data_IF_313598545013
#
_entry.id   IF_313598545013
#
_cell.length_a   1.000
_cell.length_b   1.000
_cell.length_c   1.000
_cell.angle_alpha   90.00
_cell.angle_beta   90.00
_cell.angle_gamma   90.00
#
_symmetry.space_group_name_H-M   'P 1'
#
loop_
_entity.id
_entity.type
_entity.pdbx_description
1 polymer ?
#
# COMPACT_ATOMS: atom_id res chain seq x y z
N UNK A 1 4.28 11.36 -5.05
CA UNK A 1 3.18 11.16 -6.04
C UNK A 1 2.08 10.85 -5.33
N UNK A 2 2.37 9.57 -3.65
CA UNK A 2 1.36 9.53 -2.89
C UNK A 2 1.49 9.67 -1.49
N UNK A 3 0.28 9.96 -1.23
CA UNK A 3 0.57 9.51 0.69
C UNK A 3 -0.47 8.42 1.12
N UNK A 4 0.49 7.91 2.41
CA UNK A 4 -0.27 6.92 2.87
C UNK A 4 -0.66 7.24 4.45
N UNK A 5 -1.63 6.98 4.74
CA UNK A 5 -2.52 6.90 5.88
C UNK A 5 -2.76 5.64 6.43
N UNK A 6 -2.05 5.25 7.88
CA UNK A 6 -2.28 3.90 8.39
C UNK A 6 -2.83 4.08 10.04
N UNK A 7 -3.01 2.80 10.35
CA UNK A 7 -3.21 3.11 11.85
C UNK A 7 -1.73 2.38 12.21
N UNK A 8 -1.39 1.46 13.68
CA UNK A 8 -0.62 1.24 14.26
C UNK A 8 -0.98 -0.11 13.73
N UNK A 9 -2.17 -0.84 13.89
CA UNK A 9 -2.08 -2.26 13.37
C UNK A 9 -1.23 -2.57 11.58
N UNK A 10 -1.18 -1.64 11.47
CA UNK A 10 -0.29 -1.62 9.66
C UNK A 10 1.27 -1.26 10.31
N UNK A 11 1.74 -0.38 11.09
CA UNK A 11 2.85 0.31 11.45
C UNK A 11 3.36 -1.01 12.13
N UNK A 12 2.83 -1.22 12.84
CA UNK A 12 3.87 -2.50 13.69
C UNK A 12 3.83 -4.12 12.77
N UNK A 13 3.24 -4.18 11.72
CA UNK A 13 3.35 -4.87 10.69
C UNK A 13 4.80 -4.91 9.65
N UNK A 14 4.40 -3.62 9.07
CA UNK A 14 5.42 -3.00 8.59
C UNK A 14 6.27 -1.61 8.58
N UNK A 15 7.48 -0.99 8.12
CA UNK A 15 7.90 -0.23 7.99
C UNK A 15 7.90 0.72 7.19
N UNK A 16 7.38 2.29 7.11
CA UNK A 16 7.43 3.00 6.12
C UNK A 16 7.57 2.70 4.67
N UNK A 17 8.91 2.54 4.72
CA UNK A 17 9.53 2.04 3.38
C UNK A 17 8.96 0.84 2.81
N UNK A 18 9.10 -0.51 3.68
CA UNK A 18 8.25 -1.93 3.27
C UNK A 18 6.85 -1.17 2.87
N UNK A 19 6.26 -0.26 3.13
CA UNK A 19 4.72 -0.14 2.91
C UNK A 19 4.64 0.43 1.14
N UNK A 20 5.81 1.44 1.32
CA UNK A 20 5.24 2.20 0.30
C UNK A 20 6.51 1.27 -1.17
N UNK A 21 7.33 0.17 -0.81
CA UNK A 21 7.58 -0.53 -1.89
C UNK A 21 6.79 -1.90 -2.03
N UNK A 22 5.83 -2.01 -1.30
CA UNK A 22 4.82 -3.13 -1.34
C UNK A 22 4.05 -2.57 -2.19
N UNK A 23 3.31 -1.17 -2.01
CA UNK A 23 2.43 -0.77 -2.82
C UNK A 23 2.90 -0.46 -4.38
N UNK A 24 4.25 0.20 -4.51
CA UNK A 24 4.51 0.34 -5.95
C UNK A 24 4.54 -1.23 -6.53
N UNK A 25 5.41 -2.09 -6.06
CA UNK A 25 5.29 -3.64 -6.95
C UNK A 25 3.88 -4.15 -7.01
N UNK A 26 2.96 -3.69 -6.24
CA UNK A 26 1.68 -4.38 -6.45
C UNK A 26 0.62 -3.47 -7.51
N UNK A 27 0.80 -2.09 -7.19
CA UNK A 27 0.86 -1.66 -8.26
C UNK A 27 1.15 -1.97 -9.85
N UNK A 28 2.42 -2.19 -10.10
CA UNK A 28 2.83 -2.61 -11.05
C UNK A 28 2.37 -4.05 -11.72
N UNK A 29 2.19 -4.86 -10.95
CA UNK A 29 1.61 -5.71 -11.24
C UNK A 29 -0.03 -5.41 -11.67
N UNK A 30 -0.89 -5.43 -10.79
CA UNK A 30 -2.26 -5.23 -10.50
C UNK A 30 -3.43 -3.70 -11.47
N UNK A 31 -1.80 -2.84 -11.90
CA UNK A 31 -2.79 -1.81 -11.73
C UNK A 31 -3.66 -1.31 -11.35
N UNK A 32 -4.00 -1.44 -10.32
CA UNK A 32 -5.08 -1.24 -9.32
C UNK A 32 -4.63 -0.45 -7.64
N UNK A 33 -5.03 0.53 -7.96
CA UNK A 33 -4.86 1.02 -5.99
C UNK A 33 -5.54 0.36 -4.98
N UNK A 34 -7.01 0.18 -5.25
CA UNK A 34 -7.91 -0.55 -4.23
C UNK A 34 -7.22 -1.89 -3.70
N UNK A 35 -6.68 -3.05 -4.67
CA UNK A 35 -5.93 -3.68 -4.41
C UNK A 35 -4.87 -3.69 -3.66
N UNK A 36 -3.81 -3.11 -4.31
CA UNK A 36 -2.84 -2.86 -3.38
C UNK A 36 -3.04 -2.34 -1.54
N UNK A 37 -4.47 -1.55 -1.79
CA UNK A 37 -4.61 -1.67 -0.05
C UNK A 37 -5.32 -3.33 0.26
N UNK A 38 -5.58 -3.87 -0.22
CA UNK A 38 -6.28 -5.01 0.42
C UNK A 38 -5.28 -5.85 0.11
N UNK A 39 -4.21 -6.26 -0.62
CA UNK A 39 -2.99 -6.81 -0.45
C UNK A 39 -2.39 -6.85 0.58
N UNK A 40 -2.04 -5.58 0.81
CA UNK A 40 -1.43 -5.12 2.18
C UNK A 40 -1.80 -5.24 3.61
N UNK A 41 -3.15 -5.03 3.94
CA UNK A 41 -4.10 -5.45 4.67
C UNK A 41 -4.03 -7.03 5.21
N UNK A 42 -3.51 -7.97 4.12
CA UNK A 42 -3.96 -9.11 4.16
C UNK A 42 -1.77 -9.87 4.65
N UNK A 43 -1.17 -8.79 3.89
CA UNK A 43 0.23 -9.11 4.10
C UNK A 43 0.88 -8.87 5.73
N UNK A 44 -0.67 -8.14 6.36
CA UNK A 44 -0.32 -7.63 7.61
C UNK A 44 -0.86 -8.92 8.73
N UNK A 45 -1.86 -9.22 7.82
CA UNK A 45 -2.89 -10.22 9.06
C UNK A 45 -1.98 -11.39 9.38
N UNK A 46 -2.27 -11.60 10.94
CA UNK A 46 -1.87 -12.49 11.16
C UNK A 46 -2.09 -14.12 11.17
N UNK A 47 -1.33 -14.90 10.65
CA UNK A 47 -1.74 -16.65 10.04
C UNK A 47 -2.51 -17.32 11.43
N UNK A 48 -2.04 -16.66 12.65
CA UNK A 48 -2.29 -17.50 14.16
C UNK A 48 -2.71 -16.16 14.83
N UNK A 49 -3.98 -16.56 16.26
CA UNK A 49 -4.36 -15.77 16.92
C UNK A 49 -3.45 -15.08 17.21
N UNK A 50 -2.25 -14.84 17.84
CA UNK A 50 -1.05 -14.55 18.70
C UNK A 50 -0.22 -13.80 18.21
N UNK A 51 -0.17 -12.85 18.67
CA UNK A 51 1.06 -11.68 17.39
C UNK A 51 1.19 -10.95 17.16
N UNK A 52 2.02 -10.11 16.26
CA UNK A 52 1.75 -8.78 15.26
C UNK A 52 0.68 -9.50 14.10
N UNK A 53 -0.28 -8.36 14.10
CA UNK A 53 -1.16 -8.69 13.00
C UNK A 53 -2.92 -8.99 13.31
N UNK A 54 -2.94 -9.15 14.65
CA UNK A 54 -4.35 -9.25 15.15
C UNK A 54 -5.23 -8.44 15.39
N UNK A 55 -4.44 -7.26 15.23
CA UNK A 55 -5.39 -5.73 15.58
C UNK A 55 -6.20 -4.99 13.90
N UNK A 56 -6.81 -4.15 15.32
CA UNK A 56 -7.67 -3.80 13.36
C UNK A 56 -7.11 -3.04 12.50
N UNK A 57 -6.61 -3.11 11.58
CA UNK A 57 -6.17 -2.56 10.27
C UNK A 57 -7.16 -1.46 9.47
N UNK A 58 -6.46 -0.19 9.03
CA UNK A 58 -7.03 0.60 8.29
C UNK A 58 -6.08 1.17 7.37
N UNK A 59 -6.06 1.48 6.30
CA UNK A 59 -5.11 1.87 5.64
C UNK A 59 -6.07 3.20 4.48
N UNK A 60 -5.40 4.38 3.77
CA UNK A 60 -5.96 5.00 3.43
C UNK A 60 -4.35 5.97 2.73
N UNK A 61 -4.90 5.28 0.55
CA UNK A 61 -3.61 5.86 0.22
C UNK A 61 -4.39 7.31 -0.70
N UNK A 62 -3.48 8.33 -1.20
CA UNK A 62 -4.13 9.37 -1.45
C UNK A 62 -2.81 9.72 -2.66
N UNK A 63 -3.76 9.22 -4.23
CA UNK A 63 -2.78 9.27 -5.09
C UNK A 63 -2.79 11.16 -5.15
N UNK A 64 -1.66 11.72 -5.42
CA UNK A 64 -1.55 13.32 -5.83
C UNK A 64 -1.53 13.35 -7.50
N UNK A 65 -2.71 13.62 -8.17
CA UNK A 65 -2.92 13.53 -9.84
C UNK A 65 -1.90 14.35 -10.17
N UNK A 66 -2.00 15.56 -9.70
CA UNK A 66 -1.10 16.83 -10.67
C UNK A 66 -1.62 17.06 -11.69
N UNK A 67 -3.14 16.72 -12.21
CA UNK A 67 -3.87 17.30 -14.00
C UNK A 67 -3.47 15.86 -14.51
N UNK A 68 -3.09 14.70 -13.71
CA UNK A 68 -3.10 13.77 -14.52
C UNK A 68 -4.07 12.78 -14.36
N UNK A 69 -4.38 11.96 -15.56
CA UNK A 69 -6.17 10.85 -15.46
C UNK A 69 -5.59 9.68 -14.60
N UNK A 70 -6.25 9.38 -13.76
CA UNK A 70 -5.90 7.90 -12.73
C UNK A 70 -5.06 6.94 -13.61
N UNK A 71 -5.44 6.57 -14.96
CA UNK A 71 -4.68 5.43 -15.76
C UNK A 71 -3.15 6.09 -15.83
N UNK A 72 -2.89 7.29 -16.49
CA UNK A 72 -1.69 7.60 -16.64
C UNK A 72 -1.15 7.88 -14.88
N UNK A 73 -1.61 8.02 -14.16
CA UNK A 73 -1.03 8.25 -12.36
C UNK A 73 -0.27 6.92 -12.71
N UNK A 74 -1.22 5.59 -12.19
CA UNK A 74 -1.35 4.36 -12.34
C UNK A 74 -0.23 3.94 -12.72
N UNK A 75 0.30 4.50 -14.27
CA UNK A 75 1.14 4.13 -15.00
C UNK A 75 2.65 4.91 -14.68
N UNK A 76 2.62 6.34 -13.76
CA UNK A 76 3.82 6.86 -13.53
C UNK A 76 4.31 6.22 -12.73
N UNK A 77 3.08 5.88 -11.48
CA UNK A 77 3.74 5.15 -10.33
C UNK A 77 4.64 3.53 -10.44
N UNK A 78 3.40 2.60 -11.72
CA UNK A 78 3.79 1.36 -12.13
C UNK A 78 5.59 2.02 -12.51
N UNK A 79 6.16 2.60 -13.01
CA UNK A 79 7.29 3.12 -13.69
C UNK A 79 8.40 3.61 -12.49
N UNK A 80 8.26 3.57 -11.53
CA UNK A 80 9.13 4.07 -10.26
C UNK A 80 10.17 2.63 -9.74
N UNK A 81 11.10 3.28 -9.67
CA UNK A 81 12.13 2.18 -8.94
C UNK A 81 11.84 1.95 -7.56
N UNK A 82 11.71 1.01 -6.44
CA UNK A 82 11.79 0.99 -5.45
C UNK A 82 13.76 0.94 -5.19
N UNK A 83 13.90 1.42 -3.89
CA UNK A 83 15.31 1.37 -3.66
C UNK A 83 15.51 0.29 -2.76
#
# INVERSE_FOLDING_TARGET
DFLVLACDGIWDCMSSQQVIDFIIKDVKLNKDLNKACVNLIDRCLAKEGRGVGTDNMTIIIVGFLHGLEKEKWLERISNRCTV
#
